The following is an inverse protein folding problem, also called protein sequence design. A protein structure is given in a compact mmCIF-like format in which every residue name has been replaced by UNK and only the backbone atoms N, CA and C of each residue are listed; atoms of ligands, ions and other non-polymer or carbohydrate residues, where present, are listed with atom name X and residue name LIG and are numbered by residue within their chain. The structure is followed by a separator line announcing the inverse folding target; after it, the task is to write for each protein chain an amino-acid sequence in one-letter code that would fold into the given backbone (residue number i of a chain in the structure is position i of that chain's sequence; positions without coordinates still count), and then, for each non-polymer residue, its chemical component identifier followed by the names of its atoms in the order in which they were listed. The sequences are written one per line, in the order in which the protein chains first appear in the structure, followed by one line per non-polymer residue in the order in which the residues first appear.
data_IF_789271142593
#
_entry.id   IF_789271142593
#
_cell.length_a   1.000
_cell.length_b   1.000
_cell.length_c   1.000
_cell.angle_alpha   90.00
_cell.angle_beta   90.00
_cell.angle_gamma   90.00
#
_symmetry.space_group_name_H-M   'P 1'
#
loop_
_entity.id
_entity.type
_entity.pdbx_description
1 polymer ?
#
# COMPACT_ATOMS: atom_id res chain seq x y z
N UNK A 1 -30.42 32.73 2.65
CA UNK A 1 -31.44 32.11 2.99
C UNK A 1 -31.02 30.24 2.22
N UNK A 2 -30.70 29.61 3.21
CA UNK A 2 -31.16 28.13 2.57
C UNK A 2 -31.63 27.75 1.45
N UNK A 3 -31.18 27.35 0.40
CA UNK A 3 -31.95 27.06 -0.79
C UNK A 3 -32.41 25.58 -0.28
N UNK A 4 -33.83 25.26 -0.34
CA UNK A 4 -34.81 24.40 -0.13
C UNK A 4 -34.31 22.77 -1.00
N UNK A 5 -33.85 22.01 0.12
CA UNK A 5 -33.26 20.31 -0.53
C UNK A 5 -34.35 19.88 -1.47
N UNK A 6 -34.34 19.13 -2.56
CA UNK A 6 -35.44 18.13 -3.02
C UNK A 6 -35.36 17.04 -1.83
N UNK A 7 -36.04 16.47 -1.78
CA UNK A 7 -36.15 14.77 -1.23
C UNK A 7 -36.23 13.90 -1.63
N UNK A 8 -35.72 12.71 -1.74
CA UNK A 8 -35.69 11.42 -2.40
C UNK A 8 -35.77 10.32 -1.10
N UNK A 9 -37.07 9.69 -0.93
CA UNK A 9 -37.00 8.50 -0.09
C UNK A 9 -36.70 7.36 -0.53
N UNK A 10 -36.23 6.18 -0.26
CA UNK A 10 -36.23 4.51 -0.30
C UNK A 10 -36.45 4.19 -2.05
N UNK A 11 -35.88 4.69 -3.24
CA UNK A 11 -36.12 3.87 -4.28
C UNK A 11 -34.60 3.53 -5.08
N UNK A 12 -34.71 2.93 -6.20
CA UNK A 12 -33.39 2.54 -6.96
C UNK A 12 -32.99 4.34 -7.52
N UNK A 13 -31.93 4.37 -7.33
CA UNK A 13 -31.33 5.57 -7.84
C UNK A 13 -30.51 5.50 -9.22
N UNK A 14 -30.64 5.55 -9.78
CA UNK A 14 -29.82 5.55 -11.05
C UNK A 14 -29.20 7.02 -12.12
N UNK A 15 -29.91 8.44 -11.41
CA UNK A 15 -28.90 9.25 -11.38
C UNK A 15 -28.70 10.52 -9.87
N UNK A 16 -27.87 10.87 -9.92
CA UNK A 16 -27.81 12.13 -8.48
C UNK A 16 -27.98 13.54 -8.92
N UNK A 17 -29.01 14.25 -8.71
CA UNK A 17 -28.78 15.41 -8.80
C UNK A 17 -28.36 16.38 -7.50
N UNK A 18 -28.03 17.20 -8.03
CA UNK A 18 -27.53 18.94 -7.01
C UNK A 18 -28.62 19.02 -6.35
N UNK A 19 -28.36 19.58 -4.76
CA UNK A 19 -29.39 20.22 -4.06
C UNK A 19 -30.41 18.96 -3.26
N UNK A 20 -30.16 18.10 -3.10
CA UNK A 20 -31.17 16.65 -3.30
C UNK A 20 -30.16 16.10 -2.06
N UNK A 21 -31.22 15.74 -0.91
CA UNK A 21 -31.16 14.64 0.40
C UNK A 21 -32.00 13.23 -0.32
N UNK A 22 -30.92 11.88 -0.35
CA UNK A 22 -31.19 10.67 -0.48
C UNK A 22 -31.01 10.22 0.68
N UNK A 23 -32.70 9.05 1.21
CA UNK A 23 -32.68 8.44 2.40
C UNK A 23 -32.86 7.10 2.46
N UNK A 24 -32.14 6.26 2.36
CA UNK A 24 -32.46 4.42 2.14
C UNK A 24 -32.74 4.28 1.06
N UNK A 25 -31.84 5.05 -0.14
CA UNK A 25 -31.94 4.64 -1.30
C UNK A 25 -30.76 3.85 -1.55
N UNK A 26 -31.39 2.74 -2.87
CA UNK A 26 -29.95 1.99 -3.41
C UNK A 26 -29.98 2.57 -4.90
N UNK A 27 -28.32 3.16 -4.76
CA UNK A 27 -27.77 3.89 -6.03
C UNK A 27 -26.74 2.29 -6.55
N UNK A 28 -27.47 3.20 -8.18
CA UNK A 28 -26.88 2.23 -8.50
C UNK A 28 -25.90 3.53 -9.81
N UNK A 29 -24.86 3.95 -9.80
CA UNK A 29 -24.25 4.60 -10.38
C UNK A 29 -22.18 4.25 -9.83
N UNK A 30 -21.93 3.88 -11.01
CA UNK A 30 -20.74 3.39 -10.97
C UNK A 30 -19.86 5.02 -10.93
N UNK A 31 -20.24 6.04 -11.69
CA UNK A 31 -19.65 7.39 -12.06
C UNK A 31 -20.44 8.44 -11.53
N UNK A 32 -19.39 9.17 -10.85
CA UNK A 32 -20.76 10.49 -10.48
C UNK A 32 -19.44 11.75 -11.10
N UNK A 33 -19.67 12.27 -11.86
CA UNK A 33 -18.80 13.68 -12.40
C UNK A 33 -18.91 14.82 -11.58
N UNK A 34 -20.31 15.34 -11.27
CA UNK A 34 -20.52 16.46 -10.26
C UNK A 34 -21.57 15.71 -8.73
N UNK A 35 -20.82 15.81 -7.94
CA UNK A 35 -21.67 15.87 -6.53
C UNK A 35 -21.87 16.98 -6.22
N UNK A 36 -22.39 17.96 -5.97
CA UNK A 36 -22.69 19.14 -5.37
C UNK A 36 -24.09 19.37 -4.57
N UNK A 37 -23.35 19.68 -3.16
CA UNK A 37 -24.73 20.08 -1.90
C UNK A 37 -25.58 18.63 -1.93
N UNK A 38 -25.26 17.82 -1.60
CA UNK A 38 -25.80 16.47 -2.20
C UNK A 38 -25.37 15.71 -0.43
N UNK A 39 -26.83 15.29 0.35
CA UNK A 39 -26.84 14.59 1.42
C UNK A 39 -27.49 13.25 1.33
N UNK A 40 -26.47 12.10 1.62
CA UNK A 40 -26.66 10.83 1.61
C UNK A 40 -26.95 10.09 3.33
N UNK A 41 -27.92 9.74 3.09
CA UNK A 41 -28.43 8.95 4.42
C UNK A 41 -28.46 7.88 4.46
N UNK A 42 -28.22 6.88 5.01
CA UNK A 42 -28.53 5.33 4.73
C UNK A 42 -28.75 4.79 4.02
N UNK A 43 -27.82 5.23 2.76
CA UNK A 43 -27.60 5.02 1.23
C UNK A 43 -27.14 3.46 1.19
N UNK A 44 -26.88 2.80 0.30
CA UNK A 44 -25.95 1.65 0.18
C UNK A 44 -25.78 1.50 -1.87
N UNK A 45 -24.64 2.17 -2.03
CA UNK A 45 -23.88 1.81 -3.43
C UNK A 45 -23.97 0.72 -3.67
N UNK A 46 -24.65 0.27 -4.76
CA UNK A 46 -24.79 -1.13 -5.13
C UNK A 46 -23.21 -1.52 -6.25
N UNK A 47 -23.20 -0.25 -6.60
CA UNK A 47 -21.73 -0.20 -8.33
C UNK A 47 -20.32 -1.03 -7.44
N UNK A 48 -19.61 -2.08 -7.65
CA UNK A 48 -18.49 -2.71 -7.19
C UNK A 48 -17.61 -1.54 -6.88
N UNK A 49 -17.29 -0.31 -7.92
CA UNK A 49 -16.53 0.72 -7.54
C UNK A 49 -17.14 1.66 -8.13
N UNK A 50 -17.19 2.49 -7.04
CA UNK A 50 -17.91 4.33 -7.24
C UNK A 50 -17.37 5.23 -7.60
N UNK A 51 -17.01 5.85 -8.49
CA UNK A 51 -15.78 7.11 -8.81
C UNK A 51 -16.64 8.36 -8.15
N UNK A 52 -16.44 9.48 -7.39
CA UNK A 52 -16.72 10.51 -7.84
C UNK A 52 -15.67 11.64 -8.33
N UNK A 53 -15.89 12.54 -9.10
CA UNK A 53 -14.89 13.43 -9.93
C UNK A 53 -14.56 14.54 -9.27
N UNK A 54 -15.46 15.16 -8.52
CA UNK A 54 -15.70 16.67 -7.82
C UNK A 54 -16.95 16.06 -6.80
N UNK A 55 -16.80 16.56 -5.82
CA UNK A 55 -17.89 16.25 -4.52
C UNK A 55 -17.48 18.12 -3.74
N UNK A 56 -18.62 18.59 -3.61
CA UNK A 56 -18.44 19.93 -2.91
C UNK A 56 -20.05 19.65 -2.09
N UNK A 57 -19.45 20.32 -0.85
CA UNK A 57 -20.60 20.47 0.32
C UNK A 57 -21.59 18.81 0.16
N UNK A 58 -20.96 17.85 0.69
CA UNK A 58 -21.56 16.58 0.54
C UNK A 58 -21.72 16.01 1.74
N UNK A 59 -22.62 15.27 2.36
CA UNK A 59 -22.50 14.30 3.77
C UNK A 59 -22.72 13.05 3.43
N UNK A 60 -22.12 12.21 3.33
CA UNK A 60 -22.51 10.74 3.13
C UNK A 60 -22.72 9.96 4.86
N UNK A 61 -23.77 9.80 5.26
CA UNK A 61 -23.95 9.47 6.80
C UNK A 61 -24.57 8.05 6.93
N UNK A 62 -23.94 7.17 7.34
CA UNK A 62 -23.97 5.62 7.18
C UNK A 62 -24.71 4.93 5.88
N UNK A 63 -23.48 5.68 4.97
CA UNK A 63 -23.48 4.85 3.62
C UNK A 63 -22.47 3.75 3.20
N UNK A 64 -23.00 2.62 2.46
CA UNK A 64 -22.30 1.66 2.07
C UNK A 64 -21.99 1.66 0.98
N UNK A 65 -20.87 1.41 0.82
CA UNK A 65 -19.86 1.41 -0.29
C UNK A 65 -19.37 -0.19 -0.89
N UNK A 66 -19.23 -1.25 -1.51
CA UNK A 66 -17.65 -1.72 -2.05
C UNK A 66 -16.35 -0.68 -2.44
N UNK A 67 -16.30 -0.33 -2.99
CA UNK A 67 -15.06 0.73 -3.06
C UNK A 67 -15.97 2.22 -3.54
N UNK A 68 -14.80 3.37 -3.08
CA UNK A 68 -15.33 4.42 -3.64
C UNK A 68 -13.94 5.18 -3.50
N UNK A 69 -14.29 5.63 -4.79
CA UNK A 69 -12.73 7.03 -4.98
C UNK A 69 -13.56 8.48 -4.99
N UNK A 70 -12.57 8.98 -4.33
CA UNK A 70 -12.91 10.28 -4.74
C UNK A 70 -11.64 11.21 -4.82
N UNK A 71 -12.13 11.92 -6.15
CA UNK A 71 -10.72 12.61 -7.18
C UNK A 71 -10.40 14.48 -6.14
N UNK A 72 -11.42 15.16 -6.31
CA UNK A 72 -11.71 16.20 -5.93
C UNK A 72 -12.92 16.77 -5.05
N UNK A 73 -12.13 16.92 -3.53
CA UNK A 73 -13.54 16.92 -2.64
C UNK A 73 -13.08 18.54 -1.39
N UNK A 74 -14.45 18.89 -1.02
CA UNK A 74 -14.19 19.87 -0.44
C UNK A 74 -15.76 20.30 0.41
N UNK A 75 -15.44 19.87 1.75
CA UNK A 75 -16.60 20.42 2.90
C UNK A 75 -17.18 19.56 2.59
N UNK A 76 -16.99 18.05 2.56
CA UNK A 76 -17.02 16.76 2.73
C UNK A 76 -17.18 16.45 4.28
N UNK A 77 -18.73 15.39 3.82
CA UNK A 77 -18.26 14.54 5.72
C UNK A 77 -18.71 13.26 5.20
N UNK A 78 -18.00 12.60 5.59
CA UNK A 78 -18.40 11.18 5.77
C UNK A 78 -18.28 10.57 7.02
N UNK A 79 -19.32 9.75 7.32
CA UNK A 79 -19.38 9.26 8.67
C UNK A 79 -20.47 8.00 9.03
N UNK A 80 -20.19 7.29 9.87
CA UNK A 80 -20.47 5.85 9.95
C UNK A 80 -19.94 4.94 8.24
N UNK A 81 -20.95 3.69 8.35
CA UNK A 81 -20.95 2.93 7.13
C UNK A 81 -20.24 2.46 7.16
N UNK A 82 -20.15 1.85 5.60
CA UNK A 82 -19.10 0.51 5.88
C UNK A 82 -18.48 0.50 4.27
N UNK A 83 -16.96 0.39 3.96
CA UNK A 83 -16.21 0.20 2.47
C UNK A 83 -15.43 -0.75 2.93
N UNK A 84 -14.84 -1.56 1.45
CA UNK A 84 -13.79 -2.06 1.31
C UNK A 84 -12.79 -1.32 1.27
N UNK A 85 -12.97 -0.65 0.12
CA UNK A 85 -11.71 -0.35 -0.66
C UNK A 85 -11.71 1.93 -0.33
N UNK A 86 -10.97 2.86 0.16
CA UNK A 86 -11.47 3.87 0.43
C UNK A 86 -9.98 4.86 -0.49
N UNK A 87 -10.64 5.30 -1.91
CA UNK A 87 -9.07 5.76 -2.09
C UNK A 87 -9.64 7.39 -2.73
N UNK A 88 -8.21 8.34 -2.45
CA UNK A 88 -8.52 9.83 -2.33
C UNK A 88 -7.56 10.29 -2.77
N UNK A 89 -7.65 10.94 -4.36
CA UNK A 89 -6.48 11.02 -4.74
C UNK A 89 -6.23 12.65 -5.06
N UNK A 90 -7.49 13.83 -4.36
CA UNK A 90 -6.63 15.17 -4.26
C UNK A 90 -8.03 15.31 -3.04
N UNK A 91 -6.91 16.57 -2.13
CA UNK A 91 -8.25 17.10 -1.09
C UNK A 91 -7.31 16.75 0.52
N UNK A 92 -8.15 16.81 0.87
CA UNK A 92 -7.69 16.61 2.53
C UNK A 92 -8.25 15.25 3.51
N UNK A 93 -8.11 14.72 4.44
CA UNK A 93 -8.92 13.23 5.14
C UNK A 93 -9.33 13.99 6.47
N UNK A 94 -9.49 15.22 6.61
CA UNK A 94 -10.31 15.98 7.50
C UNK A 94 -12.12 15.90 7.49
N UNK A 95 -12.16 15.32 7.03
CA UNK A 95 -14.21 15.59 6.66
C UNK A 95 -13.52 13.98 7.33
N UNK A 96 -13.36 12.84 7.42
CA UNK A 96 -13.49 11.71 7.54
C UNK A 96 -13.66 11.77 9.30
N UNK A 97 -15.08 11.46 9.26
CA UNK A 97 -15.54 11.54 11.05
C UNK A 97 -15.80 10.01 11.75
N UNK A 98 -16.52 9.98 13.11
CA UNK A 98 -16.46 8.78 13.85
C UNK A 98 -17.15 7.70 12.93
N UNK A 99 -16.78 6.62 13.35
CA UNK A 99 -17.63 5.07 13.17
C UNK A 99 -17.79 4.86 11.18
N UNK A 100 -16.82 5.44 10.53
CA UNK A 100 -16.44 4.88 9.31
C UNK A 100 -15.39 3.73 9.32
N UNK A 101 -16.14 2.44 8.67
CA UNK A 101 -15.05 1.14 8.97
C UNK A 101 -14.11 1.05 6.81
N UNK A 102 -13.43 0.87 7.47
CA UNK A 102 -12.59 1.37 5.92
C UNK A 102 -11.63 0.04 6.25
N UNK A 103 -11.73 -0.76 5.24
CA UNK A 103 -10.31 -2.28 5.51
C UNK A 103 -8.92 -0.94 4.44
N UNK A 104 -9.23 -0.91 3.67
CA UNK A 104 -8.60 -0.68 2.03
C UNK A 104 -8.31 0.94 2.40
N UNK A 105 -7.16 1.70 2.65
CA UNK A 105 -7.17 3.20 2.24
C UNK A 105 -5.85 3.31 1.50
N UNK A 106 -6.13 4.34 0.30
CA UNK A 106 -5.53 4.70 -0.57
C UNK A 106 -5.09 6.54 -0.84
N UNK A 107 -4.12 7.18 -0.56
CA UNK A 107 -3.92 8.50 -0.23
C UNK A 107 -2.98 8.81 -0.93
N UNK A 108 -2.70 9.16 -2.59
CA UNK A 108 -1.58 9.07 -3.62
C UNK A 108 -0.82 10.65 -3.41
N UNK A 109 -1.63 11.76 -3.15
CA UNK A 109 -1.91 12.90 -3.50
C UNK A 109 -2.11 13.64 -2.56
N UNK A 110 -3.18 13.93 -1.70
CA UNK A 110 -3.93 14.62 -0.72
C UNK A 110 -3.18 15.06 0.56
N UNK A 111 -2.78 15.75 0.76
CA UNK A 111 -1.95 16.54 2.49
C UNK A 111 -2.83 15.57 3.60
N UNK A 112 -2.13 14.59 4.49
CA UNK A 112 -2.61 13.50 4.95
C UNK A 112 -1.93 14.31 6.23
N UNK A 113 -3.13 14.39 7.50
CA UNK A 113 -2.40 14.62 8.77
C UNK A 113 -3.13 13.28 9.65
N UNK A 114 -1.83 12.67 10.26
CA UNK A 114 -2.24 11.21 11.08
C UNK A 114 -3.43 11.83 12.13
N UNK A 115 -3.62 12.27 12.49
CA UNK A 115 -4.58 12.63 13.75
C UNK A 115 -6.01 12.48 13.31
N UNK A 116 -6.18 12.81 11.88
CA UNK A 116 -7.50 12.42 11.18
C UNK A 116 -7.58 11.07 11.33
N UNK A 117 -6.84 9.78 10.98
CA UNK A 117 -6.73 8.49 10.51
C UNK A 117 -7.51 7.27 12.01
N UNK A 118 -7.31 8.22 13.40
CA UNK A 118 -7.57 7.53 13.92
C UNK A 118 -8.90 7.01 14.58
N UNK A 119 -9.62 7.39 13.66
CA UNK A 119 -11.27 7.06 13.55
C UNK A 119 -11.61 5.87 12.84
N UNK A 120 -10.44 5.82 12.10
CA UNK A 120 -10.57 4.23 11.00
C UNK A 120 -9.60 3.05 12.04
N UNK A 121 -10.81 2.35 12.49
CA UNK A 121 -9.74 1.23 13.72
C UNK A 121 -9.71 -0.26 12.82
N UNK A 122 -10.45 -0.53 11.62
CA UNK A 122 -10.37 -1.79 11.16
C UNK A 122 -9.20 -2.25 9.90
N UNK A 123 -8.44 -0.77 9.74
CA UNK A 123 -7.66 -0.56 8.45
C UNK A 123 -6.72 -1.85 8.79
N UNK A 124 -6.90 -2.56 7.36
CA UNK A 124 -5.75 -3.97 7.01
C UNK A 124 -4.51 -3.70 5.57
N UNK A 125 -5.12 -2.37 5.01
CA UNK A 125 -4.25 -1.80 4.06
C UNK A 125 -4.03 -0.73 4.22
N UNK A 126 -3.05 -0.02 3.64
CA UNK A 126 -2.23 1.76 3.75
C UNK A 126 -1.95 1.87 2.60
N UNK A 127 -2.25 2.55 1.78
CA UNK A 127 -1.22 2.94 0.71
C UNK A 127 -1.23 4.63 0.59
N UNK A 128 -0.13 5.10 1.36
CA UNK A 128 0.46 6.63 1.33
C UNK A 128 1.84 6.63 0.65
N UNK A 129 2.13 5.81 -0.51
CA UNK A 129 3.17 5.91 -1.59
C UNK A 129 3.30 7.11 -2.49
N UNK A 130 4.21 7.72 -2.12
CA UNK A 130 4.77 9.30 -3.02
C UNK A 130 4.79 10.56 -2.52
N UNK A 131 4.79 10.50 -1.13
CA UNK A 131 4.18 11.64 -0.52
C UNK A 131 5.05 12.04 0.50
N UNK A 132 5.37 12.76 0.92
CA UNK A 132 6.58 13.29 1.82
C UNK A 132 5.93 13.11 3.53
N UNK A 133 6.46 12.14 3.64
CA UNK A 133 6.07 12.01 5.34
C UNK A 133 6.69 12.20 6.21
N UNK A 134 6.61 12.31 7.45
CA UNK A 134 7.16 12.36 8.92
C UNK A 134 7.83 11.44 9.38
N UNK A 135 9.19 10.91 9.64
CA UNK A 135 9.42 10.15 10.77
C UNK A 135 8.16 9.96 11.93
N UNK A 136 7.99 10.62 12.55
CA UNK A 136 7.23 10.81 13.47
C UNK A 136 5.23 10.74 13.63
N UNK A 137 5.14 10.75 12.40
CA UNK A 137 4.25 10.57 12.11
C UNK A 137 3.84 9.32 11.99
N UNK A 138 4.54 8.19 11.70
CA UNK A 138 4.64 6.69 11.87
C UNK A 138 4.06 6.26 12.91
N UNK A 139 4.22 6.94 13.80
CA UNK A 139 4.15 6.60 15.13
C UNK A 139 2.20 6.57 15.69
N UNK A 140 1.16 7.21 14.68
CA UNK A 140 0.33 6.62 14.55
C UNK A 140 -0.30 5.68 13.67
N UNK A 141 0.75 4.64 13.36
CA UNK A 141 0.29 3.47 12.84
C UNK A 141 0.17 2.76 13.39
N UNK A 142 0.86 2.70 14.92
CA UNK A 142 0.10 1.85 15.90
C UNK A 142 -0.73 1.59 15.99
N UNK A 143 -1.86 2.81 15.73
CA UNK A 143 -3.11 2.73 16.25
C UNK A 143 -4.00 1.55 15.09
N UNK A 144 -3.56 1.24 14.19
CA UNK A 144 -3.93 0.04 13.00
C UNK A 144 -3.76 -1.44 13.73
N UNK A 145 -4.67 -1.70 14.65
CA UNK A 145 -4.26 -3.00 15.45
C UNK A 145 -4.61 -4.23 14.10
N UNK A 146 -5.05 -3.73 12.87
CA UNK A 146 -5.58 -5.15 11.79
C UNK A 146 -4.90 -4.71 10.80
N UNK A 147 -3.49 -3.42 10.36
CA UNK A 147 -2.80 -3.50 10.05
C UNK A 147 -1.85 -4.31 8.85
N UNK A 148 -1.82 -5.04 7.80
CA UNK A 148 -1.21 -5.94 7.29
C UNK A 148 -0.65 -5.60 6.25
N UNK A 149 -0.81 -4.82 5.48
CA UNK A 149 -0.31 -4.57 3.77
C UNK A 149 0.00 -2.66 4.12
N UNK A 150 1.45 -2.54 4.25
CA UNK A 150 1.92 -0.92 3.95
C UNK A 150 2.52 -0.73 3.19
N UNK A 151 2.04 0.26 2.16
CA UNK A 151 2.78 1.10 1.37
C UNK A 151 3.46 2.38 1.65
N UNK A 152 4.82 2.46 1.85
CA UNK A 152 5.66 4.12 2.41
C UNK A 152 6.50 4.37 0.93
N UNK A 153 6.79 3.18 -0.26
CA UNK A 153 7.35 4.17 -1.61
C UNK A 153 7.26 5.35 -1.57
N UNK A 154 8.59 5.76 -1.71
CA UNK A 154 8.61 7.45 -2.09
C UNK A 154 8.51 8.28 -0.84
N UNK A 155 8.57 7.84 0.12
CA UNK A 155 7.71 8.77 0.91
C UNK A 155 8.59 9.80 1.64
N UNK A 156 9.93 9.36 1.25
CA UNK A 156 11.70 10.06 2.01
C UNK A 156 11.36 10.05 3.60
N UNK A 157 10.41 8.67 4.16
CA UNK A 157 11.46 8.70 5.38
C UNK A 157 12.40 7.87 5.88
N UNK A 158 13.48 8.22 6.87
CA UNK A 158 14.57 7.86 7.21
C UNK A 158 14.95 6.46 8.36
N UNK A 159 13.52 6.64 8.92
CA UNK A 159 13.86 5.52 10.21
C UNK A 159 12.35 4.57 10.06
N UNK A 160 12.87 3.11 10.50
CA UNK A 160 12.13 2.51 10.60
C UNK A 160 11.43 1.93 11.64
N UNK A 161 12.26 2.28 12.52
CA UNK A 161 11.97 2.17 13.89
C UNK A 161 10.23 2.36 14.72
N UNK A 162 9.60 3.18 13.96
CA UNK A 162 8.42 3.32 14.46
C UNK A 162 7.62 2.09 14.17
N UNK A 163 8.03 1.40 12.59
CA UNK A 163 7.09 0.43 12.40
C UNK A 163 7.11 -1.38 12.78
N UNK A 164 8.21 -1.12 14.24
CA UNK A 164 8.01 -2.03 14.84
C UNK A 164 6.92 -2.58 15.80
N UNK A 165 6.13 -1.42 15.92
CA UNK A 165 4.91 -1.86 16.73
C UNK A 165 3.77 -2.09 15.96
N UNK A 166 3.72 -2.60 15.38
CA UNK A 166 2.65 -2.89 13.85
C UNK A 166 2.73 -4.48 13.86
N UNK A 167 2.21 -5.21 14.80
CA UNK A 167 2.20 -6.96 14.83
C UNK A 167 2.13 -7.94 13.59
N UNK A 168 1.28 -7.15 13.13
CA UNK A 168 0.38 -7.96 12.32
C UNK A 168 0.74 -7.58 10.49
N UNK A 169 1.99 -6.53 10.29
CA UNK A 169 2.09 -6.56 9.28
C UNK A 169 3.03 -7.61 8.42
N UNK A 170 2.41 -7.65 7.03
CA UNK A 170 2.87 -8.95 6.32
C UNK A 170 3.79 -8.45 5.13
N UNK A 171 3.56 -7.21 4.56
CA UNK A 171 3.50 -7.04 3.43
C UNK A 171 3.66 -5.72 3.43
N UNK A 172 5.20 -5.22 2.86
CA UNK A 172 5.92 -3.74 3.35
C UNK A 172 6.48 -2.99 2.25
N UNK A 173 6.02 -1.73 1.59
CA UNK A 173 6.94 -1.37 0.81
C UNK A 173 7.58 0.01 1.23
N UNK A 174 9.02 -0.17 1.07
CA UNK A 174 9.79 1.14 1.61
C UNK A 174 10.81 1.30 0.37
N UNK A 175 10.15 1.09 -0.70
CA UNK A 175 11.23 1.62 -2.13
C UNK A 175 11.19 2.61 -1.88
N UNK A 176 12.16 3.54 -2.60
CA UNK A 176 12.10 4.96 -3.31
C UNK A 176 12.57 5.90 -1.87
N UNK A 177 12.88 5.37 -0.82
CA UNK A 177 13.34 5.86 0.51
C UNK A 177 14.66 6.00 0.51
N UNK A 178 15.43 6.47 1.61
CA UNK A 178 16.94 6.17 2.27
C UNK A 178 16.97 6.58 3.52
N UNK A 179 17.61 5.50 3.81
CA UNK A 179 17.82 5.59 5.67
C UNK A 179 18.61 5.15 5.78
N UNK A 180 19.08 5.61 7.68
CA UNK A 180 20.11 6.20 8.18
C UNK A 180 20.67 4.82 8.44
N UNK A 181 22.06 4.25 8.67
CA UNK A 181 22.31 3.16 8.37
C UNK A 181 22.04 2.05 9.92
N UNK A 182 21.96 2.80 10.90
CA UNK A 182 21.86 2.11 12.43
C UNK A 182 19.91 1.65 12.08
N UNK A 183 19.03 2.18 11.21
CA UNK A 183 17.84 1.63 11.20
C UNK A 183 17.64 0.37 10.52
N UNK A 184 18.26 -0.55 9.63
CA UNK A 184 18.38 -1.11 9.09
C UNK A 184 18.06 -2.72 10.10
N UNK A 185 18.68 -2.74 11.49
CA UNK A 185 18.67 -3.46 12.55
C UNK A 185 17.13 -3.48 12.85
N UNK A 186 16.35 -2.51 12.81
CA UNK A 186 15.00 -2.10 13.36
C UNK A 186 13.94 -2.94 12.48
N UNK A 187 14.09 -3.04 10.86
CA UNK A 187 13.74 -3.90 10.17
C UNK A 187 13.69 -5.17 10.31
N UNK A 188 14.49 -5.96 10.92
CA UNK A 188 14.67 -7.55 11.26
C UNK A 188 13.90 -7.67 12.32
N UNK A 189 13.20 -6.44 12.92
CA UNK A 189 12.23 -7.05 14.31
C UNK A 189 11.18 -6.99 13.89
N UNK A 190 10.23 -6.62 12.29
CA UNK A 190 9.07 -7.13 11.46
C UNK A 190 9.03 -8.57 11.11
N UNK A 191 9.26 -9.69 12.20
CA UNK A 191 9.28 -10.68 12.06
C UNK A 191 8.08 -11.28 11.43
N UNK A 192 6.97 -10.76 11.11
CA UNK A 192 5.73 -11.41 10.58
C UNK A 192 5.84 -10.91 8.82
N UNK A 193 6.65 -10.14 8.35
CA UNK A 193 7.08 -10.23 7.06
C UNK A 193 7.18 -11.36 5.90
N UNK A 194 5.96 -10.79 5.48
CA UNK A 194 6.32 -12.28 3.84
C UNK A 194 6.72 -11.66 2.88
N UNK A 195 6.19 -10.10 2.46
CA UNK A 195 6.55 -9.28 1.46
C UNK A 195 7.38 -7.98 1.85
N UNK A 196 8.80 -8.28 1.29
CA UNK A 196 9.37 -6.84 1.53
C UNK A 196 9.88 -6.08 -0.03
N UNK A 197 9.89 -4.94 -0.03
CA UNK A 197 10.34 -4.24 -1.87
C UNK A 197 10.98 -3.45 -0.91
N UNK A 198 12.20 -3.24 -1.30
CA UNK A 198 13.60 -2.20 -1.04
C UNK A 198 14.54 -1.62 -2.22
N UNK A 199 13.94 -2.14 -3.23
CA UNK A 199 13.90 -1.37 -4.54
C UNK A 199 14.09 0.52 -4.48
N UNK A 200 16.06 0.72 -5.24
CA UNK A 200 15.89 1.86 -4.74
C UNK A 200 15.91 2.64 -3.51
N UNK A 201 16.39 1.78 -2.52
CA UNK A 201 16.73 2.07 -1.21
C UNK A 201 18.47 2.61 -1.31
N UNK A 202 18.88 3.03 0.41
CA UNK A 202 20.76 2.71 -0.20
C UNK A 202 20.96 1.53 0.90
N UNK A 203 20.03 0.45 0.67
CA UNK A 203 20.68 -0.66 1.46
C UNK A 203 21.98 -1.49 0.53
N UNK A 204 22.58 -2.11 1.89
CA UNK A 204 24.20 -2.99 1.27
C UNK A 204 23.66 -4.04 1.73
N UNK A 205 25.13 -4.32 0.82
CA UNK A 205 25.29 -6.21 1.48
C UNK A 205 25.40 -6.14 2.93
N UNK A 206 25.73 -5.65 3.34
CA UNK A 206 26.06 -5.63 5.15
C UNK A 206 24.80 -5.59 6.31
N UNK A 207 23.95 -4.35 5.32
CA UNK A 207 22.62 -4.56 5.67
C UNK A 207 21.58 -5.85 5.31
N UNK A 208 22.03 -6.58 4.95
CA UNK A 208 20.91 -8.07 4.52
C UNK A 208 20.98 -8.88 5.68
N UNK A 209 22.03 -8.56 6.53
CA UNK A 209 22.29 -9.31 7.66
C UNK A 209 21.18 -9.34 8.92
N UNK A 210 20.20 -8.39 8.54
CA UNK A 210 19.04 -8.00 9.54
C UNK A 210 17.84 -8.60 8.56
N UNK A 211 17.69 -8.98 7.18
CA UNK A 211 16.37 -9.69 6.90
C UNK A 211 16.64 -11.23 7.18
N UNK A 212 17.80 -11.53 8.03
CA UNK A 212 17.83 -13.41 8.37
C UNK A 212 16.97 -13.53 9.26
N UNK A 213 16.27 -12.63 10.33
CA UNK A 213 15.58 -12.33 11.03
C UNK A 213 14.08 -12.60 10.76
N UNK A 214 13.68 -12.49 8.76
CA UNK A 214 12.51 -12.48 9.06
C UNK A 214 12.09 -13.91 8.17
N UNK A 215 11.87 -14.38 9.40
CA UNK A 215 11.55 -15.87 8.87
C UNK A 215 10.44 -16.21 8.53
N UNK A 216 9.39 -15.59 7.83
CA UNK A 216 8.61 -15.56 7.31
C UNK A 216 8.38 -14.86 5.56
N UNK A 217 9.65 -14.18 5.46
CA UNK A 217 10.11 -13.65 4.36
C UNK A 217 10.14 -14.64 3.00
N UNK A 218 8.84 -14.71 2.04
CA UNK A 218 9.25 -15.14 0.85
C UNK A 218 9.46 -14.49 -0.04
N UNK A 219 8.71 -12.98 -0.11
CA UNK A 219 9.11 -12.97 -1.59
C UNK A 219 9.81 -10.84 -1.12
N UNK A 220 11.28 -10.83 -2.11
CA UNK A 220 11.95 -9.86 -1.64
C UNK A 220 12.69 -9.13 -2.86
N UNK A 221 11.86 -7.92 -3.05
CA UNK A 221 12.62 -6.94 -3.93
C UNK A 221 13.66 -5.85 -3.73
N UNK A 222 15.05 -6.07 -4.55
CA UNK A 222 16.21 -5.66 -3.66
C UNK A 222 16.76 -4.34 -5.40
N UNK A 223 15.80 -4.35 -6.50
CA UNK A 223 15.96 -3.71 -7.78
C UNK A 223 16.67 -2.37 -7.08
N UNK A 224 17.65 -1.83 -8.55
CA UNK A 224 18.29 -0.75 -7.98
C UNK A 224 18.93 -0.15 -7.16
N UNK A 225 19.72 -1.58 -6.45
CA UNK A 225 20.82 -0.73 -5.30
C UNK A 225 21.90 -1.55 -5.39
N UNK A 226 22.59 -1.01 -4.63
CA UNK A 226 24.16 -1.48 -4.69
C UNK A 226 24.43 -3.19 -4.26
N UNK A 227 23.46 -3.81 -4.10
CA UNK A 227 23.46 -5.76 -3.82
C UNK A 227 24.39 -6.10 -4.90
N UNK A 228 25.31 -6.52 -4.81
CA UNK A 228 26.16 -7.47 -5.25
C UNK A 228 26.54 -9.05 -4.75
N UNK A 229 26.62 -9.65 -5.72
CA UNK A 229 27.41 -11.44 -5.79
C UNK A 229 27.63 -11.60 -4.38
N UNK A 230 28.66 -10.78 -3.65
CA UNK A 230 28.89 -11.21 -2.03
C UNK A 230 27.67 -11.03 -1.30
N UNK A 231 26.18 -10.16 -1.44
CA UNK A 231 25.36 -10.38 -0.60
C UNK A 231 24.36 -11.90 -0.85
N UNK A 232 24.70 -12.57 -1.51
CA UNK A 232 24.30 -13.21 -1.69
C UNK A 232 24.30 -14.62 -0.68
N UNK A 233 25.13 -14.62 -0.19
CA UNK A 233 25.67 -15.22 1.11
C UNK A 233 25.17 -14.88 1.74
N UNK A 234 24.70 -14.11 1.98
CA UNK A 234 23.64 -13.92 3.77
C UNK A 234 22.00 -13.70 2.97
N UNK A 235 21.92 -14.18 1.92
CA UNK A 235 20.42 -14.64 1.50
C UNK A 235 20.42 -15.67 1.25
N UNK A 236 21.23 -16.70 1.23
CA UNK A 236 20.63 -18.13 1.39
C UNK A 236 20.69 -18.38 2.68
N UNK A 237 20.61 -17.78 4.04
CA UNK A 237 20.56 -17.92 4.63
C UNK A 237 18.77 -17.81 5.85
N UNK A 238 18.29 -17.77 4.30
CA UNK A 238 16.49 -16.95 3.64
C UNK A 238 15.99 -18.16 3.21
N UNK A 239 15.72 -19.46 3.43
CA UNK A 239 15.82 -20.45 2.81
C UNK A 239 14.57 -20.89 2.09
N UNK A 240 13.69 -19.91 3.36
CA UNK A 240 12.02 -19.94 2.55
C UNK A 240 11.38 -18.60 1.26
N UNK A 241 12.95 -18.22 0.98
CA UNK A 241 12.86 -17.56 -0.42
C UNK A 241 12.15 -17.66 -1.41
N UNK A 242 10.76 -17.65 -1.71
CA UNK A 242 10.05 -17.87 -2.82
C UNK A 242 10.24 -17.13 -4.42
N UNK A 243 10.32 -15.90 -3.82
CA UNK A 243 10.84 -15.09 -4.86
C UNK A 243 11.77 -14.10 -4.64
N UNK A 244 13.07 -13.48 -5.58
CA UNK A 244 13.50 -12.83 -5.15
C UNK A 244 14.44 -11.95 -6.87
N UNK A 245 14.27 -10.57 -6.52
CA UNK A 245 14.17 -9.49 -7.58
C UNK A 245 15.27 -8.67 -7.44
N UNK A 246 16.31 -8.66 -8.30
CA UNK A 246 17.90 -7.62 -7.95
C UNK A 246 18.03 -7.29 -9.18
N UNK A 247 16.85 -6.50 -10.50
CA UNK A 247 17.54 -6.15 -11.35
C UNK A 247 18.10 -4.56 -11.37
N UNK A 248 18.61 -4.33 -12.27
CA UNK A 248 19.65 -3.30 -11.76
C UNK A 248 20.40 -3.47 -10.88
N UNK A 249 21.17 -4.56 -10.74
CA UNK A 249 22.11 -4.88 -9.37
C UNK A 249 23.84 -4.83 -9.72
N UNK A 250 24.52 -5.11 -8.82
CA UNK A 250 25.65 -5.72 -8.97
C UNK A 250 26.06 -7.36 -9.17
N UNK A 251 25.10 -8.52 -9.32
CA UNK A 251 24.67 -9.38 -9.64
C UNK A 251 25.98 -9.86 -11.01
N UNK A 252 26.96 -10.35 -10.86
CA UNK A 252 27.67 -11.11 -12.00
C UNK A 252 27.66 -12.76 -11.93
N UNK A 253 28.34 -13.10 -12.99
CA UNK A 253 28.41 -14.88 -13.37
C UNK A 253 29.07 -15.74 -12.34
N UNK A 254 29.60 -15.40 -11.16
CA UNK A 254 29.77 -16.06 -9.77
C UNK A 254 28.52 -16.34 -9.04
N UNK A 255 27.12 -15.82 -9.56
CA UNK A 255 26.16 -15.52 -8.21
C UNK A 255 25.77 -17.06 -8.98
N UNK A 256 25.94 -17.99 -9.95
CA UNK A 256 25.10 -19.39 -10.29
C UNK A 256 25.20 -20.00 -9.36
N UNK A 257 26.29 -20.39 -7.98
CA UNK A 257 26.75 -21.34 -7.36
C UNK A 257 25.69 -20.57 -6.16
N UNK A 258 25.60 -19.81 -5.61
CA UNK A 258 24.81 -18.90 -5.12
C UNK A 258 22.89 -19.54 -5.14
N UNK A 259 22.80 -19.05 -6.73
CA UNK A 259 21.03 -19.19 -6.84
C UNK A 259 20.97 -20.64 -6.98
N UNK A 260 22.14 -21.36 -7.60
CA UNK A 260 21.12 -22.75 -7.32
C UNK A 260 21.58 -23.64 -6.21
N UNK A 261 21.44 -22.99 -5.14
CA UNK A 261 21.37 -23.41 -3.60
C UNK A 261 20.09 -23.21 -2.92
N UNK A 262 19.41 -22.15 -3.55
CA UNK A 262 18.13 -21.12 -3.79
C UNK A 262 17.01 -22.21 -3.70
N UNK A 263 17.25 -23.33 -3.43
CA UNK A 263 16.31 -24.36 -4.00
C UNK A 263 14.14 -23.81 -3.70
N UNK A 264 14.05 -23.18 -3.06
CA UNK A 264 12.42 -23.02 -2.71
C UNK A 264 12.17 -21.68 -3.73
N UNK A 265 13.20 -21.05 -4.82
CA UNK A 265 13.26 -20.27 -5.33
C UNK A 265 12.41 -20.73 -6.75
N UNK A 266 11.28 -19.83 -6.65
CA UNK A 266 10.07 -20.31 -8.01
C UNK A 266 10.57 -18.91 -9.03
N UNK A 267 10.78 -17.48 -8.50
CA UNK A 267 10.80 -16.37 -9.21
C UNK A 267 12.42 -16.22 -9.24
N UNK A 268 13.13 -15.97 -10.75
CA UNK A 268 14.23 -14.69 -10.08
C UNK A 268 14.26 -14.08 -11.39
N UNK A 269 14.33 -12.34 -10.63
CA UNK A 269 14.56 -11.39 -11.81
C UNK A 269 16.36 -10.78 -11.74
N UNK A 270 16.73 -10.94 -12.91
CA UNK A 270 18.30 -10.39 -12.60
C UNK A 270 18.82 -9.63 -14.22
N UNK A 271 17.22 -9.18 -14.75
CA UNK A 271 17.46 -7.98 -15.75
C UNK A 271 18.01 -6.84 -14.98
N UNK A 272 18.99 -6.44 -16.67
CA UNK A 272 19.86 -5.62 -16.31
C UNK A 272 21.00 -5.41 -15.32
N UNK A 273 21.33 -6.75 -14.52
CA UNK A 273 22.60 -6.90 -14.11
C UNK A 273 23.71 -7.41 -14.68
N UNK A 274 25.16 -7.59 -13.93
CA UNK A 274 25.95 -8.04 -14.59
C UNK A 274 26.42 -9.47 -15.18
N UNK A 275 25.50 -10.36 -14.65
CA UNK A 275 25.26 -11.59 -15.24
C UNK A 275 25.36 -11.81 -16.64
N UNK A 276 25.90 -12.49 -17.59
CA UNK A 276 26.15 -12.88 -19.04
C UNK A 276 24.74 -13.57 -19.22
N UNK A 277 24.20 -13.58 -20.81
CA UNK A 277 23.18 -13.90 -21.04
C UNK A 277 23.41 -15.61 -21.15
N UNK A 278 24.30 -16.19 -21.24
CA UNK A 278 24.76 -17.66 -21.25
C UNK A 278 24.68 -18.03 -19.88
N UNK A 279 24.83 -17.21 -18.62
CA UNK A 279 24.77 -17.69 -17.65
C UNK A 279 22.96 -17.86 -17.31
N UNK A 280 22.28 -16.65 -17.69
CA UNK A 280 21.20 -16.76 -17.18
C UNK A 280 20.55 -18.01 -17.96
N UNK A 281 20.61 -18.38 -19.48
CA UNK A 281 20.22 -19.82 -20.27
C UNK A 281 20.81 -20.38 -19.53
N UNK A 282 22.11 -20.41 -19.13
CA UNK A 282 22.28 -21.92 -18.04
C UNK A 282 21.33 -22.11 -16.66
N UNK A 283 21.09 -20.84 -16.12
CA UNK A 283 20.36 -20.71 -14.74
C UNK A 283 19.20 -21.51 -15.28
N UNK A 284 18.37 -21.08 -16.19
CA UNK A 284 16.82 -21.81 -17.18
C UNK A 284 16.98 -23.21 -17.07
N UNK A 285 18.20 -23.82 -17.37
CA UNK A 285 18.49 -25.40 -17.46
C UNK A 285 18.43 -26.01 -16.18
N UNK A 286 19.42 -25.53 -15.39
CA UNK A 286 19.84 -26.11 -14.06
C UNK A 286 18.56 -25.86 -12.95
N UNK A 287 17.49 -24.84 -13.38
CA UNK A 287 16.47 -24.57 -12.15
C UNK A 287 15.25 -24.57 -12.85
N UNK A 288 14.74 -25.68 -13.72
CA UNK A 288 13.85 -25.27 -14.33
C UNK A 288 12.37 -25.19 -13.64
N UNK A 289 12.29 -25.29 -12.37
CA UNK A 289 11.00 -25.16 -11.53
C UNK A 289 11.28 -23.53 -11.02
N UNK A 290 12.07 -22.69 -11.49
CA UNK A 290 12.35 -21.15 -11.52
C UNK A 290 12.08 -20.57 -12.34
N UNK A 291 11.07 -19.83 -12.49
CA UNK A 291 10.82 -19.11 -13.49
C UNK A 291 12.20 -17.41 -13.38
N UNK A 292 13.12 -17.65 -14.84
CA UNK A 292 14.27 -16.79 -14.59
C UNK A 292 14.00 -15.65 -15.35
N UNK A 293 14.28 -14.66 -15.23
CA UNK A 293 13.70 -13.34 -15.50
C UNK A 293 15.08 -12.37 -16.11
N UNK A 294 15.99 -12.23 -17.03
CA UNK A 294 17.14 -11.74 -16.92
C UNK A 294 17.44 -11.21 -18.52
#
# INVERSE_FOLDING_TARGET
MSAKMNKVARKNVHSIESNTCYDGCAIYISQIVLCNNVIFCNCSFREREVQILYCEDCSFTQCNFHSLELNFCKNLVLEGGCMEDLAITKGSVSWIKSAVQVKKMRVPVCSLDFNYLQNIKNLQSLDISARIVNDRDLEHLQLFSQLEDLNLSGTKISEIAPLQNIKHLCKLDLSYNSFRENEWKNLGELKNLEVLNLGRTNIKNANLEALVNLTNLRFLYLGYTTISTAGLETLLQIPQLEKLELPHTYICDEAIEFFKQMSHLKHLGVYSSRMSRENIEFLREEMPWCCIHG
#
